data_IF_932187281798
#
_entry.id   IF_932187281798
#
_cell.length_a   1.000
_cell.length_b   1.000
_cell.length_c   1.000
_cell.angle_alpha   90.00
_cell.angle_beta   90.00
_cell.angle_gamma   90.00
#
_symmetry.space_group_name_H-M   'P 1'
#
loop_
_entity.id
_entity.type
_entity.pdbx_description
1 polymer ?
#
# COMPACT_ATOMS: atom_id res chain seq x y z
N UNK A 1 4.95 2.99 -14.09
CA UNK A 1 5.77 2.94 -15.26
C UNK A 1 5.83 1.97 -15.09
N UNK A 2 5.51 0.64 -16.42
CA UNK A 2 5.93 -1.03 -16.34
C UNK A 2 7.38 -0.66 -16.90
N UNK A 3 7.96 -1.74 -16.70
CA UNK A 3 9.50 -2.07 -17.72
C UNK A 3 8.88 -2.78 -18.50
N UNK A 4 9.16 -2.50 -19.89
CA UNK A 4 9.31 -3.46 -20.69
C UNK A 4 10.00 -4.56 -20.46
N UNK A 5 9.86 -6.40 -20.93
CA UNK A 5 10.66 -7.10 -21.18
C UNK A 5 12.29 -6.83 -21.25
N UNK A 6 12.44 -6.19 -22.46
CA UNK A 6 13.89 -6.22 -22.63
C UNK A 6 14.60 -5.28 -21.64
N UNK A 7 14.20 -4.83 -20.57
CA UNK A 7 14.46 -3.67 -19.78
C UNK A 7 14.65 -4.54 -18.22
N UNK A 8 14.11 -5.28 -18.02
CA UNK A 8 13.78 -6.67 -17.13
C UNK A 8 14.97 -7.38 -17.22
N UNK A 9 15.06 -7.65 -18.16
CA UNK A 9 16.25 -9.31 -18.63
C UNK A 9 17.60 -8.06 -18.65
N UNK A 10 17.50 -6.84 -19.06
CA UNK A 10 18.81 -6.36 -18.75
C UNK A 10 19.04 -5.64 -17.30
N UNK A 11 18.40 -5.58 -16.48
CA UNK A 11 18.58 -5.12 -15.17
C UNK A 11 19.06 -6.91 -14.88
N UNK A 12 18.30 -8.00 -14.75
CA UNK A 12 18.69 -8.82 -14.32
C UNK A 12 20.25 -9.54 -14.53
N UNK A 13 20.44 -9.33 -16.11
CA UNK A 13 21.91 -10.00 -16.51
C UNK A 13 23.03 -8.96 -15.82
N UNK A 14 22.81 -7.45 -15.77
CA UNK A 14 24.04 -6.50 -15.04
C UNK A 14 23.79 -6.60 -13.67
N UNK A 15 22.73 -7.36 -12.91
CA UNK A 15 22.74 -7.70 -11.46
C UNK A 15 23.84 -8.98 -11.10
N UNK A 16 23.65 -9.84 -12.26
CA UNK A 16 23.98 -11.06 -12.15
C UNK A 16 25.46 -11.33 -11.86
N UNK A 17 25.89 -10.09 -12.73
CA UNK A 17 27.55 -10.02 -13.10
C UNK A 17 28.45 -8.87 -11.99
N UNK A 18 27.65 -8.30 -11.08
CA UNK A 18 27.85 -7.33 -10.21
C UNK A 18 29.06 -7.66 -9.49
N UNK A 19 30.37 -6.92 -9.69
CA UNK A 19 31.15 -7.24 -8.51
C UNK A 19 31.87 -6.22 -7.73
N UNK A 20 31.58 -5.55 -8.24
CA UNK A 20 31.92 -3.70 -7.22
C UNK A 20 31.20 -2.97 -7.51
N UNK A 21 31.05 -2.09 -5.90
CA UNK A 21 30.13 -0.84 -5.57
C UNK A 21 29.94 -0.02 -6.97
N UNK A 22 31.35 0.32 -7.87
CA UNK A 22 31.00 1.11 -8.96
C UNK A 22 29.99 0.43 -9.78
N UNK A 23 29.80 -1.13 -10.01
CA UNK A 23 28.79 -1.55 -11.49
C UNK A 23 27.52 -1.71 -10.85
N UNK A 24 27.16 -1.52 -9.11
CA UNK A 24 25.95 -1.03 -8.45
C UNK A 24 25.60 0.06 -8.86
N UNK A 25 26.29 1.46 -9.07
CA UNK A 25 26.36 2.62 -9.26
C UNK A 25 25.90 2.92 -10.57
N UNK A 26 26.52 1.84 -11.55
CA UNK A 26 26.14 1.95 -13.01
C UNK A 26 24.59 1.61 -13.29
N UNK A 27 24.02 0.45 -12.70
CA UNK A 27 23.07 0.07 -13.03
C UNK A 27 21.88 0.59 -12.27
N UNK A 28 22.17 1.42 -10.65
CA UNK A 28 21.24 2.29 -10.38
C UNK A 28 21.09 3.72 -11.38
N UNK A 29 22.21 4.00 -11.73
CA UNK A 29 21.95 5.10 -13.41
C UNK A 29 21.23 4.81 -14.24
N UNK A 30 21.56 3.65 -14.31
CA UNK A 30 20.47 2.89 -15.92
C UNK A 30 19.31 2.97 -15.30
N UNK A 31 18.69 2.60 -14.68
CA UNK A 31 17.56 2.49 -14.27
C UNK A 31 16.83 3.75 -13.95
N UNK A 32 17.23 4.72 -13.21
CA UNK A 32 17.15 6.18 -13.62
C UNK A 32 17.22 6.48 -14.70
N UNK A 33 18.00 6.17 -15.66
CA UNK A 33 18.12 6.97 -17.17
C UNK A 33 16.47 6.44 -17.67
N UNK A 34 16.38 4.55 -17.59
CA UNK A 34 15.11 4.43 -17.71
C UNK A 34 13.80 4.55 -17.48
N UNK A 35 13.64 5.80 -16.19
CA UNK A 35 12.79 5.51 -15.48
C UNK A 35 12.29 7.61 -16.11
N UNK A 36 13.26 8.05 -15.82
CA UNK A 36 13.28 9.89 -15.98
C UNK A 36 13.99 10.38 -17.46
N UNK A 37 14.85 9.55 -18.28
CA UNK A 37 15.35 9.85 -19.23
C UNK A 37 16.34 10.73 -19.39
N UNK A 38 16.95 11.62 -19.76
CA UNK A 38 18.29 12.69 -19.41
C UNK A 38 18.01 13.81 -18.52
N UNK A 39 17.34 13.66 -18.39
CA UNK A 39 17.03 14.91 -17.15
C UNK A 39 17.32 14.39 -15.54
N UNK A 40 17.59 13.00 -15.36
CA UNK A 40 18.29 12.49 -13.99
C UNK A 40 19.40 12.72 -13.84
N UNK A 41 19.21 13.15 -12.20
CA UNK A 41 21.14 13.43 -11.53
C UNK A 41 21.49 12.01 -11.52
N UNK A 42 22.50 12.23 -12.13
CA UNK A 42 23.72 11.10 -11.88
C UNK A 42 24.46 10.76 -10.73
N UNK A 43 24.10 9.70 -10.08
CA UNK A 43 24.96 9.24 -8.99
C UNK A 43 26.24 8.59 -9.20
N UNK A 44 27.07 8.94 -7.92
CA UNK A 44 28.13 8.60 -8.14
C UNK A 44 28.44 7.83 -6.64
N UNK A 45 29.73 6.78 -6.83
CA UNK A 45 29.81 6.47 -5.51
C UNK A 45 29.70 7.05 -4.56
N UNK A 46 30.40 8.00 -4.44
CA UNK A 46 30.70 9.32 -3.26
C UNK A 46 29.60 9.63 -2.55
N UNK A 47 28.39 9.59 -3.22
CA UNK A 47 27.28 10.04 -2.67
C UNK A 47 26.08 8.81 -2.51
N UNK A 48 26.59 7.69 -3.15
CA UNK A 48 25.80 6.42 -2.28
C UNK A 48 26.68 6.21 -0.72
N UNK A 49 27.69 6.13 -1.09
CA UNK A 49 29.02 5.82 0.69
C UNK A 49 28.12 6.71 1.65
N UNK A 50 28.10 8.06 1.03
CA UNK A 50 27.31 8.76 1.80
C UNK A 50 26.19 9.05 2.67
N UNK A 51 24.87 8.49 2.03
CA UNK A 51 24.05 8.02 2.29
C UNK A 51 23.79 6.58 3.05
N UNK A 52 24.71 5.41 2.66
CA UNK A 52 24.73 4.49 3.48
C UNK A 52 25.45 4.39 4.71
N UNK A 53 26.15 5.55 5.54
CA UNK A 53 26.74 5.45 6.72
C UNK A 53 25.81 6.71 7.31
N UNK A 54 25.06 6.22 8.11
CA UNK A 54 24.72 6.85 9.27
C UNK A 54 25.22 8.29 10.41
N UNK A 55 26.81 7.59 10.04
CA UNK A 55 27.62 8.65 10.63
C UNK A 55 28.16 9.91 10.02
N UNK A 56 28.02 9.48 8.52
CA UNK A 56 28.71 10.63 7.80
C UNK A 56 26.81 11.49 7.62
N UNK A 57 26.34 10.46 7.16
CA UNK A 57 24.64 11.48 7.14
C UNK A 57 23.91 11.00 8.26
N UNK A 58 23.70 12.02 9.20
CA UNK A 58 22.69 12.00 10.52
C UNK A 58 21.64 11.90 10.01
N UNK A 59 21.00 12.76 9.24
CA UNK A 59 19.21 13.32 8.94
C UNK A 59 19.21 12.79 7.52
N UNK A 60 19.61 11.44 7.70
CA UNK A 60 19.06 10.84 6.23
C UNK A 60 17.19 10.45 6.00
N UNK A 61 16.64 10.49 7.47
CA UNK A 61 15.34 10.48 7.48
C UNK A 61 14.42 11.69 7.93
N UNK A 62 13.52 11.50 8.08
CA UNK A 62 12.16 12.82 8.50
C UNK A 62 11.10 12.32 9.25
N UNK A 63 11.25 11.99 10.72
CA UNK A 63 10.00 11.23 11.12
C UNK A 63 8.85 12.22 11.76
N UNK A 64 7.60 11.35 11.50
CA UNK A 64 6.45 12.26 11.55
C UNK A 64 5.25 11.51 12.18
N UNK A 65 4.35 11.84 12.90
CA UNK A 65 3.50 11.22 13.13
C UNK A 65 2.07 10.52 12.57
N UNK A 66 1.70 9.73 12.34
CA UNK A 66 0.46 9.42 11.50
C UNK A 66 -0.55 8.66 12.43
N UNK A 67 -2.23 9.52 12.67
CA UNK A 67 -3.24 9.41 13.65
C UNK A 67 -3.43 8.10 13.43
N UNK A 68 -3.54 6.57 14.23
CA UNK A 68 -3.80 5.69 14.03
C UNK A 68 -5.82 5.81 13.60
N UNK A 69 -6.23 5.10 13.04
CA UNK A 69 -8.04 4.92 13.11
C UNK A 69 -8.15 4.27 14.44
N UNK A 70 -7.50 3.34 14.89
CA UNK A 70 -7.93 3.40 16.48
C UNK A 70 -6.86 4.11 17.15
N UNK A 71 -6.56 4.48 18.41
CA UNK A 71 -5.72 4.87 19.53
C UNK A 71 -4.31 4.81 19.10
N UNK A 72 -3.56 6.39 19.78
CA UNK A 72 -2.39 6.01 18.94
C UNK A 72 -1.30 6.51 17.98
N UNK A 73 -0.48 6.84 17.83
CA UNK A 73 -0.05 7.16 16.80
C UNK A 73 0.92 6.33 15.76
N UNK A 74 1.05 6.24 14.85
CA UNK A 74 2.24 5.24 13.71
C UNK A 74 3.22 6.69 13.30
N UNK A 75 4.76 6.01 13.54
CA UNK A 75 5.48 7.17 13.41
C UNK A 75 6.28 6.60 12.03
N UNK A 76 6.21 7.82 11.02
CA UNK A 76 6.59 6.96 9.42
C UNK A 76 8.00 8.09 9.32
N UNK A 77 8.79 7.18 8.97
CA UNK A 77 10.46 7.49 8.89
C UNK A 77 10.42 7.76 6.99
N UNK A 78 10.47 9.00 6.41
CA UNK A 78 10.53 9.18 5.01
C UNK A 78 11.73 9.57 4.68
N UNK A 79 12.59 9.33 3.66
CA UNK A 79 13.71 9.37 3.53
C UNK A 79 13.86 10.92 2.86
N UNK A 80 15.11 11.55 3.23
CA UNK A 80 15.66 12.86 2.40
C UNK A 80 15.62 12.84 0.87
N UNK A 81 15.29 13.84 0.29
CA UNK A 81 15.49 14.03 -1.20
C UNK A 81 16.55 12.84 -1.75
N UNK A 82 17.29 12.90 -1.03
CA UNK A 82 18.74 12.54 -1.70
C UNK A 82 18.99 11.24 -1.69
N UNK A 83 18.12 10.64 -0.47
CA UNK A 83 18.39 9.44 0.09
C UNK A 83 17.31 8.43 -1.08
N UNK A 84 16.20 9.20 -1.43
CA UNK A 84 14.98 8.78 -1.96
C UNK A 84 15.31 8.61 -3.72
N UNK A 85 16.30 9.09 -4.29
CA UNK A 85 16.59 9.10 -5.84
C UNK A 85 17.27 8.25 -5.83
N UNK A 86 18.25 7.73 -4.62
CA UNK A 86 18.74 6.04 -4.77
C UNK A 86 17.82 5.21 -4.51
N UNK A 87 16.55 5.39 -3.48
CA UNK A 87 15.95 4.09 -2.76
C UNK A 87 15.04 3.44 -4.39
N UNK A 88 14.63 4.44 -4.53
CA UNK A 88 13.33 4.40 -5.26
C UNK A 88 13.73 3.32 -6.82
N UNK A 89 15.18 4.22 -7.67
CA UNK A 89 15.30 2.99 -8.81
C UNK A 89 16.26 1.67 -8.16
N UNK A 90 16.55 1.91 -6.77
CA UNK A 90 17.27 0.38 -6.21
C UNK A 90 16.09 -0.36 -6.03
N UNK A 91 13.93 -0.09 -5.48
CA UNK A 91 13.41 -0.84 -5.32
C UNK A 91 12.96 -1.73 -6.28
N UNK A 92 13.03 -0.57 -7.44
CA UNK A 92 12.84 -1.18 -8.96
C UNK A 92 13.64 -2.55 -9.32
N UNK A 93 15.51 -2.53 -9.30
CA UNK A 93 15.71 -3.45 -9.07
C UNK A 93 15.23 -4.70 -8.30
N UNK A 94 15.46 -4.82 -6.90
CA UNK A 94 15.23 -5.36 -6.54
C UNK A 94 13.68 -6.28 -6.54
N UNK A 95 12.56 -5.52 -6.87
CA UNK A 95 10.96 -6.21 -7.58
C UNK A 95 11.83 -6.88 -9.00
N UNK A 96 12.46 -6.30 -9.73
CA UNK A 96 12.78 -7.56 -10.52
C UNK A 96 13.32 -8.43 -10.59
N UNK A 97 14.58 -8.67 -9.60
CA UNK A 97 15.24 -9.98 -9.43
C UNK A 97 14.52 -10.57 -8.39
N UNK A 98 13.80 -10.63 -7.80
CA UNK A 98 13.11 -11.38 -6.27
C UNK A 98 11.76 -11.42 -6.58
N UNK A 99 11.03 -12.36 -6.95
CA UNK A 99 9.58 -12.65 -6.68
C UNK A 99 9.39 -13.00 -5.04
N UNK A 100 8.17 -12.48 -4.80
CA UNK A 100 7.53 -12.30 -3.72
C UNK A 100 6.95 -14.01 -3.79
N UNK A 101 6.56 -14.37 -2.50
CA UNK A 101 6.05 -15.62 -2.28
C UNK A 101 4.46 -15.30 -3.16
N UNK A 102 3.92 -16.45 -4.05
CA UNK A 102 2.88 -16.62 -4.25
C UNK A 102 1.57 -16.08 -3.06
N UNK A 103 1.61 -16.36 -2.02
CA UNK A 103 0.77 -16.11 -1.27
C UNK A 103 0.73 -14.95 -0.65
N UNK A 104 1.84 -13.96 -0.57
CA UNK A 104 2.09 -12.78 -0.30
C UNK A 104 1.26 -12.06 -1.65
N UNK A 105 0.39 -10.81 -1.22
CA UNK A 105 -0.19 -10.14 -2.05
C UNK A 105 -0.05 -8.31 -1.25
N UNK A 106 0.44 -8.28 -0.25
CA UNK A 106 1.06 -7.09 0.16
C UNK A 106 2.42 -6.38 -0.77
N UNK A 107 2.02 -5.21 -1.19
CA UNK A 107 3.50 -5.18 -1.87
C UNK A 107 3.97 -5.39 -2.99
N UNK A 108 3.02 -6.04 -3.47
CA UNK A 108 3.48 -6.85 -4.85
C UNK A 108 2.71 -5.95 -5.98
N UNK A 109 3.40 -5.85 -6.60
CA UNK A 109 3.46 -5.00 -8.34
C UNK A 109 1.93 -5.86 -8.94
N UNK A 110 0.90 -5.61 -8.90
CA UNK A 110 -0.26 -5.71 -9.75
C UNK A 110 -1.38 -6.45 -9.00
N UNK A 111 -0.98 -6.44 -7.75
CA UNK A 111 -1.94 -7.17 -6.56
C UNK A 111 -2.28 -6.27 -5.65
N UNK A 112 -3.75 -6.07 -5.34
CA UNK A 112 -4.03 -5.16 -4.30
C UNK A 112 -4.88 -5.93 -3.14
N UNK A 113 -5.49 -5.36 -2.18
CA UNK A 113 -6.25 -5.99 -0.98
C UNK A 113 -6.88 -6.63 -1.69
N UNK A 114 -8.08 -6.44 -2.70
CA UNK A 114 -8.72 -7.33 -3.25
C UNK A 114 -8.73 -8.78 -3.81
N UNK A 115 -7.23 -8.95 -4.22
CA UNK A 115 -6.49 -10.47 -4.57
C UNK A 115 -6.17 -10.77 -3.17
N UNK A 116 -5.73 -10.34 -2.23
CA UNK A 116 -6.07 -10.87 -0.95
C UNK A 116 -6.84 -11.35 -0.11
N UNK A 117 -8.17 -10.29 -0.17
CA UNK A 117 -9.41 -10.73 0.31
C UNK A 117 -10.39 -11.88 -0.53
N UNK A 118 -9.94 -11.71 -1.45
CA UNK A 118 -10.55 -12.78 -2.81
C UNK A 118 -10.70 -14.35 -2.01
N UNK A 119 -9.42 -14.64 -1.30
CA UNK A 119 -8.50 -16.01 -1.05
C UNK A 119 -9.59 -16.66 0.25
N UNK A 120 -10.17 -15.73 1.12
CA UNK A 120 -10.88 -16.32 2.36
C UNK A 120 -12.31 -16.02 1.72
N UNK A 121 -13.16 -15.07 0.77
CA UNK A 121 -14.64 -15.88 0.63
C UNK A 121 -15.51 -16.86 0.90
N UNK A 122 -16.41 -16.98 1.45
CA UNK A 122 -17.23 -18.05 1.87
C UNK A 122 -16.82 -18.95 3.04
N UNK A 123 -16.20 -18.32 3.11
CA UNK A 123 -14.98 -19.45 4.89
C UNK A 123 -15.97 -19.39 5.80
N UNK A 124 -16.42 -20.74 6.78
CA UNK A 124 -17.38 -19.94 8.31
C UNK A 124 -16.03 -19.65 8.68
N UNK A 125 -15.05 -19.47 8.97
CA UNK A 125 -14.38 -18.91 9.87
C UNK A 125 -13.26 -18.22 9.30
N UNK A 126 -12.71 -16.99 9.90
CA UNK A 126 -11.50 -16.21 9.13
C UNK A 126 -10.05 -16.18 10.81
N UNK A 127 -9.28 -15.94 10.66
CA UNK A 127 -8.29 -15.90 11.62
C UNK A 127 -7.24 -15.08 11.15
N UNK A 128 -7.19 -13.47 11.15
CA UNK A 128 -6.64 -12.89 10.80
C UNK A 128 -5.12 -12.37 12.02
N UNK A 129 -4.38 -12.75 11.65
CA UNK A 129 -2.93 -12.30 12.69
C UNK A 129 -2.09 -10.44 12.51
N UNK A 130 -1.93 -10.10 12.76
CA UNK A 130 -1.04 -8.83 12.73
C UNK A 130 0.20 -8.94 13.82
N UNK A 131 1.32 -8.97 12.57
CA UNK A 131 2.81 -9.13 13.39
C UNK A 131 3.31 -7.56 13.90
N UNK A 132 3.68 -7.71 15.21
CA UNK A 132 4.03 -6.66 16.08
C UNK A 132 5.32 -5.96 15.34
N UNK A 133 5.59 -5.02 15.27
CA UNK A 133 6.00 -3.77 15.04
C UNK A 133 7.25 -4.72 13.53
N UNK A 134 6.54 -5.05 12.79
CA UNK A 134 6.74 -5.35 11.27
C UNK A 134 8.35 -5.52 10.61
N UNK A 135 8.45 -3.78 10.37
CA UNK A 135 8.95 -3.00 9.95
C UNK A 135 10.62 -3.38 10.67
N UNK A 136 10.64 -3.05 11.89
CA UNK A 136 11.73 -2.87 12.23
C UNK A 136 11.88 -4.14 13.16
N UNK A 137 11.45 -5.12 13.19
CA UNK A 137 11.60 -6.90 13.56
C UNK A 137 12.68 -7.14 12.09
N UNK A 138 13.03 -6.48 11.05
CA UNK A 138 14.11 -6.99 10.31
C UNK A 138 15.39 -5.71 10.32
N UNK A 139 16.42 -6.81 11.53
CA UNK A 139 17.95 -5.80 11.22
C UNK A 139 18.31 -5.28 9.92
N UNK A 140 19.61 -5.08 10.31
CA UNK A 140 20.40 -4.82 8.80
C UNK A 140 21.46 -6.06 8.93
N UNK A 141 21.88 -7.09 9.89
CA UNK A 141 22.28 -8.35 9.50
C UNK A 141 21.31 -9.12 8.77
N UNK A 142 19.80 -9.43 8.87
CA UNK A 142 18.82 -9.87 8.71
C UNK A 142 18.90 -10.04 7.06
N UNK A 143 18.64 -8.35 6.83
CA UNK A 143 18.64 -7.58 5.32
C UNK A 143 19.73 -7.77 4.50
N UNK A 144 21.12 -7.80 5.34
CA UNK A 144 22.56 -8.09 4.42
C UNK A 144 22.53 -10.24 4.25
N UNK A 145 22.03 -10.70 4.83
CA UNK A 145 21.58 -12.35 5.19
C UNK A 145 20.40 -12.29 3.84
N UNK A 146 19.75 -11.64 3.22
CA UNK A 146 18.48 -11.72 2.38
C UNK A 146 19.34 -11.39 0.97
N UNK A 147 20.79 -10.51 0.97
CA UNK A 147 21.05 -10.48 -0.09
C UNK A 147 22.19 -11.13 -0.42
N UNK A 148 22.68 -11.94 0.51
CA UNK A 148 24.07 -12.71 0.18
C UNK A 148 22.84 -14.31 -0.41
N UNK A 149 22.02 -14.84 -0.26
CA UNK A 149 20.92 -15.89 -0.32
C UNK A 149 20.44 -15.21 -2.01
N UNK A 150 19.79 -16.69 -2.89
CA UNK A 150 19.38 -16.47 -3.57
C UNK A 150 17.82 -15.77 -3.60
N UNK A 151 17.33 -14.77 -4.41
CA UNK A 151 17.74 -14.76 -6.08
C UNK A 151 18.97 -13.84 -6.17
N UNK A 152 19.68 -13.11 -5.14
CA UNK A 152 20.11 -11.96 -5.20
C UNK A 152 22.15 -12.51 -4.98
N UNK A 153 22.23 -13.88 -4.31
CA UNK A 153 23.83 -14.12 -4.59
C UNK A 153 24.60 -13.59 -4.32
N UNK A 154 24.70 -12.36 -3.15
CA UNK A 154 25.52 -11.56 -2.88
C UNK A 154 26.61 -12.04 -2.26
N UNK A 155 26.66 -13.09 -2.03
CA UNK A 155 27.62 -14.13 -0.94
C UNK A 155 29.04 -14.18 -1.31
N UNK A 156 29.89 -14.63 -0.28
CA UNK A 156 31.48 -14.77 -0.14
C UNK A 156 32.14 -13.59 -0.74
N UNK A 157 32.41 -13.43 -1.61
CA UNK A 157 33.16 -12.51 -2.45
C UNK A 157 32.60 -11.06 -2.66
N UNK A 158 31.24 -11.34 -2.70
CA UNK A 158 30.25 -10.16 -2.92
C UNK A 158 30.10 -9.36 -1.55
N UNK A 159 29.79 -10.10 -0.23
CA UNK A 159 29.19 -9.63 0.97
C UNK A 159 29.73 -8.23 1.08
N UNK A 160 30.69 -7.63 1.14
CA UNK A 160 30.74 -6.23 1.15
C UNK A 160 29.23 -5.34 0.04
N UNK A 161 29.08 -5.59 -0.70
CA UNK A 161 28.35 -5.14 -1.71
C UNK A 161 26.58 -5.48 -1.01
N UNK A 162 26.12 -6.59 -0.64
CA UNK A 162 25.19 -7.04 0.05
C UNK A 162 24.96 -5.94 1.72
N UNK A 163 26.36 -5.56 2.25
CA UNK A 163 26.54 -4.62 3.37
C UNK A 163 25.79 -3.85 2.86
N UNK A 164 26.82 -3.27 1.79
CA UNK A 164 26.46 -1.75 1.38
C UNK A 164 24.84 -1.14 1.03
N UNK A 165 24.30 -2.62 0.45
CA UNK A 165 22.41 -2.86 0.40
C UNK A 165 21.61 -2.57 1.44
N UNK A 166 22.68 -3.46 2.28
CA UNK A 166 21.71 -3.41 3.76
C UNK A 166 21.54 -1.90 4.66
N UNK A 167 23.03 -1.22 4.23
CA UNK A 167 23.45 -0.32 5.36
C UNK A 167 22.69 1.03 4.37
N UNK A 168 22.27 1.37 3.04
CA UNK A 168 21.51 1.90 1.80
C UNK A 168 20.05 1.78 2.98
N UNK A 169 19.70 0.37 3.23
CA UNK A 169 18.35 -0.22 3.32
C UNK A 169 18.02 0.54 4.61
N UNK A 170 18.52 0.52 5.59
CA UNK A 170 18.28 0.50 6.60
C UNK A 170 18.95 1.51 7.56
N UNK A 171 18.00 1.71 8.65
CA UNK A 171 18.50 3.35 9.21
C UNK A 171 18.77 2.83 10.68
N UNK A 172 19.16 3.65 12.12
CA UNK A 172 19.07 3.15 13.66
C UNK A 172 18.14 4.25 13.56
N UNK A 173 17.05 3.59 14.35
CA UNK A 173 16.23 3.83 15.63
C UNK A 173 15.97 3.67 17.00
N UNK A 174 16.01 4.07 17.79
CA UNK A 174 15.36 3.62 19.22
C UNK A 174 14.17 2.90 18.91
N UNK A 175 13.92 1.35 19.04
CA UNK A 175 13.32 0.42 18.99
C UNK A 175 13.28 -0.10 20.73
N UNK A 176 12.24 0.18 20.97
CA UNK A 176 11.97 -0.54 22.38
C UNK A 176 12.95 -0.37 23.79
N UNK A 177 13.50 1.07 23.74
CA UNK A 177 14.56 1.74 24.61
C UNK A 177 15.91 1.14 23.92
N UNK A 178 16.18 0.32 22.57
CA UNK A 178 17.30 0.25 22.57
C UNK A 178 17.82 0.84 21.37
N UNK A 179 18.89 1.21 20.54
CA UNK A 179 19.29 1.77 19.36
C UNK A 179 19.63 0.12 18.41
N UNK A 180 18.15 0.41 17.35
CA UNK A 180 18.72 -1.30 16.88
C UNK A 180 18.56 -0.37 14.97
N UNK A 181 19.36 -0.83 14.16
CA UNK A 181 19.80 -0.60 12.52
C UNK A 181 18.61 -1.27 12.54
N UNK A 182 17.36 -0.79 11.49
CA UNK A 182 16.58 -1.82 11.21
C UNK A 182 15.80 -1.17 9.79
N UNK A 183 15.08 -1.67 9.10
CA UNK A 183 14.27 -1.11 8.21
C UNK A 183 13.11 -0.14 8.58
N UNK A 184 13.33 1.12 7.61
CA UNK A 184 12.33 2.20 8.57
C UNK A 184 10.91 2.06 7.91
N UNK A 185 10.02 2.37 8.67
CA UNK A 185 8.66 2.32 8.12
C UNK A 185 8.37 3.58 7.45
N UNK A 186 8.33 3.68 6.07
CA UNK A 186 8.67 4.95 4.77
C UNK A 186 9.55 4.92 3.58
N UNK A 187 10.49 3.95 4.13
CA UNK A 187 11.17 3.65 3.00
C UNK A 187 10.89 3.30 1.90
N UNK A 188 10.88 3.30 0.46
CA UNK A 188 10.67 2.96 -0.36
C UNK A 188 11.13 1.47 -0.98
N UNK A 189 12.07 1.04 0.17
CA UNK A 189 12.50 -0.16 -0.42
C UNK A 189 12.25 -1.19 0.71
N UNK A 190 11.67 -0.65 2.11
CA UNK A 190 11.46 -1.53 2.93
C UNK A 190 10.18 -2.43 2.42
N UNK A 191 9.19 -2.51 2.08
CA UNK A 191 8.02 -3.51 1.40
C UNK A 191 8.91 -4.80 0.63
N UNK A 192 9.35 -4.22 0.05
CA UNK A 192 9.91 -5.49 -1.08
C UNK A 192 10.81 -6.19 -0.63
N UNK A 193 11.81 -5.12 1.01
CA UNK A 193 12.40 -6.12 1.19
C UNK A 193 11.87 -7.37 2.44
N UNK A 194 10.58 -6.61 2.89
CA UNK A 194 10.04 -7.72 3.80
C UNK A 194 9.49 -8.72 3.03
N UNK A 195 9.07 -8.65 1.76
CA UNK A 195 8.27 -9.73 1.04
C UNK A 195 9.51 -10.67 0.33
N UNK A 196 10.97 -9.95 0.50
CA UNK A 196 11.97 -11.25 0.09
C UNK A 196 12.25 -12.13 1.41
N UNK A 197 12.69 -11.03 2.03
CA UNK A 197 12.41 -12.06 3.94
C UNK A 197 11.76 -12.45 4.54
N UNK A 198 10.55 -11.97 4.13
CA UNK A 198 9.32 -13.28 4.27
C UNK A 198 9.19 -14.56 3.89
N UNK A 199 9.71 -15.02 2.56
CA UNK A 199 9.39 -16.17 1.94
C UNK A 199 9.37 -17.59 2.16
N UNK A 200 10.57 -17.48 3.77
CA UNK A 200 10.39 -18.70 4.69
C UNK A 200 9.47 -18.95 5.69
N UNK A 201 8.77 -17.57 6.21
CA UNK A 201 8.19 -17.28 6.71
C UNK A 201 6.41 -18.07 5.74
N UNK A 202 6.44 -17.78 4.79
CA UNK A 202 5.10 -17.82 3.60
C UNK A 202 5.43 -18.98 3.48
N UNK A 203 6.59 -19.37 3.33
CA UNK A 203 6.72 -21.39 2.55
C UNK A 203 6.32 -22.22 4.35
N UNK A 204 6.63 -21.72 5.25
CA UNK A 204 6.23 -22.55 6.50
C UNK A 204 4.63 -22.54 6.70
N UNK A 205 4.04 -21.45 6.66
CA UNK A 205 2.81 -20.75 7.14
C UNK A 205 1.87 -21.78 5.77
N UNK A 206 2.04 -21.82 4.68
CA UNK A 206 1.50 -22.11 3.17
C UNK A 206 1.29 -23.64 3.67
N UNK A 207 2.67 -24.35 4.19
CA UNK A 207 2.59 -25.72 4.76
C UNK A 207 1.87 -26.25 5.59
N UNK A 208 1.98 -25.64 6.69
CA UNK A 208 0.54 -25.11 7.82
C UNK A 208 -0.89 -25.40 7.40
N UNK A 209 -0.87 -24.39 6.60
CA UNK A 209 -2.08 -24.49 5.98
C UNK A 209 -2.68 -25.58 5.03
N UNK A 210 -1.61 -26.06 4.21
CA UNK A 210 -2.01 -27.52 3.52
C UNK A 210 -2.54 -28.76 4.40
N UNK A 211 -1.86 -28.84 5.55
CA UNK A 211 -1.66 -30.08 6.55
C UNK A 211 -3.04 -30.06 7.12
N UNK A 212 -3.02 -28.42 7.61
CA UNK A 212 -5.02 -28.72 8.10
C UNK A 212 -5.88 -28.31 6.63
N UNK A 213 -5.84 -28.17 5.97
CA UNK A 213 -6.96 -27.80 4.34
C UNK A 213 -6.96 -26.69 4.85
N UNK A 214 -6.92 -25.47 4.78
CA UNK A 214 -7.12 -24.51 5.37
C UNK A 214 -6.90 -23.35 4.10
N UNK A 215 -7.02 -22.21 4.23
CA UNK A 215 -6.65 -21.26 2.98
C UNK A 215 -6.00 -19.95 3.60
N UNK A 216 -4.62 -19.82 3.42
CA UNK A 216 -3.19 -18.78 3.52
C UNK A 216 -3.42 -17.68 2.80
N UNK A 217 -3.05 -16.18 3.02
CA UNK A 217 -2.68 -15.26 2.69
C UNK A 217 -1.71 -14.38 3.58
N UNK A 218 -0.70 -13.86 2.90
CA UNK A 218 -0.23 -12.38 4.03
C UNK A 218 -0.38 -11.58 3.02
N UNK A 219 -0.57 -10.39 3.65
CA UNK A 219 -0.78 -8.48 3.07
C UNK A 219 0.14 -8.05 3.87
N UNK A 220 1.49 -7.26 3.74
CA UNK A 220 2.63 -7.32 4.89
C UNK A 220 2.33 -7.65 6.10
N UNK A 221 2.39 -7.18 7.30
CA UNK A 221 2.40 -7.55 8.42
C UNK A 221 0.55 -8.41 9.17
N UNK A 222 -0.41 -8.03 8.08
CA UNK A 222 -1.58 -8.96 8.08
C UNK A 222 -1.65 -10.45 7.67
N UNK A 223 -1.49 -11.09 8.40
CA UNK A 223 -1.58 -12.83 8.06
C UNK A 223 -3.20 -13.33 7.88
N UNK A 224 -4.12 -13.73 7.07
CA UNK A 224 -5.01 -14.42 7.22
C UNK A 224 -4.93 -15.67 6.81
N UNK A 225 -5.68 -16.53 7.70
CA UNK A 225 -6.07 -18.10 7.69
C UNK A 225 -7.32 -18.10 7.34
N UNK A 226 -8.62 -18.90 6.59
CA UNK A 226 -9.80 -19.16 6.21
C UNK A 226 -10.13 -21.02 6.38
N UNK A 227 -11.02 -21.11 6.98
CA UNK A 227 -11.37 -22.33 7.01
C UNK A 227 -13.22 -22.90 6.77
N UNK A 228 -13.65 -23.64 6.28
CA UNK A 228 -14.88 -24.22 6.37
C UNK A 228 -15.09 -24.80 7.68
N UNK A 229 -14.07 -25.70 8.81
CA UNK A 229 -14.03 -26.04 9.79
C UNK A 229 -13.37 -25.27 11.23
N UNK A 230 -13.88 -24.81 12.06
CA UNK A 230 -12.90 -24.55 13.36
C UNK A 230 -11.89 -25.29 13.92
N UNK A 231 -10.30 -24.77 12.62
CA UNK A 231 -9.38 -25.65 12.80
C UNK A 231 -8.65 -24.64 14.27
N UNK A 232 -9.23 -22.95 14.41
CA UNK A 232 -8.42 -22.12 14.88
C UNK A 232 -8.95 -22.44 16.42
N UNK A 233 -9.70 -23.22 16.79
CA UNK A 233 -9.58 -23.87 18.08
C UNK A 233 -8.70 -24.89 18.88
N UNK A 234 -8.37 -25.59 17.52
CA UNK A 234 -6.85 -26.52 17.51
C UNK A 234 -5.86 -26.21 18.18
N UNK A 235 -5.35 -26.94 19.06
CA UNK A 235 -4.57 -26.77 19.94
C UNK A 235 -2.58 -26.53 18.91
N UNK A 236 -3.41 -28.25 18.52
CA UNK A 236 -1.90 -28.86 17.40
C UNK A 236 -1.57 -27.35 16.14
N UNK A 237 -3.16 -26.84 16.06
CA UNK A 237 -3.05 -25.69 15.02
C UNK A 237 -2.18 -24.29 15.64
N UNK A 238 -2.26 -23.81 16.81
CA UNK A 238 -1.83 -22.64 17.22
C UNK A 238 -0.75 -22.74 18.19
N UNK A 239 -0.28 -24.19 18.66
CA UNK A 239 1.30 -24.39 18.72
C UNK A 239 2.30 -24.45 17.93
N UNK A 240 1.77 -25.22 16.60
CA UNK A 240 2.63 -24.79 15.46
C UNK A 240 2.88 -23.63 14.68
N UNK A 241 1.61 -22.66 14.56
CA UNK A 241 1.69 -21.11 14.43
C UNK A 241 2.45 -20.76 14.82
N UNK A 242 2.44 -20.30 16.11
CA UNK A 242 3.07 -20.11 17.13
C UNK A 242 4.73 -20.30 17.28
N UNK A 243 4.76 -21.69 17.16
CA UNK A 243 6.30 -21.64 17.00
C UNK A 243 6.83 -21.70 15.56
N UNK A 244 6.23 -21.70 14.28
CA UNK A 244 6.61 -21.04 13.29
C UNK A 244 7.11 -19.57 13.39
N UNK A 245 5.88 -18.90 13.79
CA UNK A 245 6.00 -16.73 13.56
C UNK A 245 6.83 -16.42 15.18
N UNK A 246 6.64 -17.03 15.97
CA UNK A 246 7.69 -16.87 17.15
C UNK A 246 9.02 -17.20 17.31
N UNK A 247 9.11 -18.71 17.19
CA UNK A 247 10.29 -19.50 17.22
C UNK A 247 11.09 -19.32 16.51
N UNK A 248 10.98 -19.67 15.21
CA UNK A 248 11.76 -19.87 14.14
C UNK A 248 11.69 -18.61 13.51
N UNK A 249 11.07 -17.62 13.57
CA UNK A 249 11.23 -16.07 12.65
C UNK A 249 11.33 -15.19 13.36
N UNK A 250 10.97 -15.43 14.74
CA UNK A 250 11.26 -14.06 15.78
C UNK A 250 10.24 -13.16 15.28
N UNK A 251 9.32 -13.18 14.91
CA UNK A 251 8.06 -12.22 14.94
C UNK A 251 7.28 -12.10 15.64
N UNK A 252 6.74 -11.18 16.78
CA UNK A 252 5.54 -11.15 17.62
C UNK A 252 4.49 -11.17 17.70
N UNK A 253 3.35 -11.76 17.99
CA UNK A 253 2.01 -11.69 17.24
C UNK A 253 1.67 -10.68 18.25
N UNK A 254 0.68 -9.66 17.62
CA UNK A 254 -0.23 -8.54 18.12
C UNK A 254 -1.51 -9.15 18.82
N UNK A 255 -1.51 -9.63 20.12
CA UNK A 255 -3.08 -10.07 20.86
C UNK A 255 -4.10 -9.08 20.41
N UNK A 256 -4.11 -7.74 20.38
CA UNK A 256 -5.07 -7.13 20.60
C UNK A 256 -6.04 -7.11 19.31
N UNK A 257 -4.79 -6.96 17.91
CA UNK A 257 -5.41 -7.02 16.74
C UNK A 257 -5.73 -8.04 15.88
N UNK A 258 -5.46 -9.98 16.60
CA UNK A 258 -5.63 -10.68 16.14
C UNK A 258 -6.97 -10.94 16.72
N UNK A 259 -7.83 -11.64 15.72
CA UNK A 259 -8.83 -12.04 15.68
C UNK A 259 -9.47 -13.00 14.88
N UNK A 260 -10.59 -14.06 15.47
CA UNK A 260 -11.11 -15.31 14.78
C UNK A 260 -12.82 -14.49 14.67
N UNK A 261 -13.49 -14.77 13.25
CA UNK A 261 -14.16 -14.69 12.99
C UNK A 261 -14.88 -15.62 12.36
N UNK A 262 -16.63 -15.83 12.71
CA UNK A 262 -17.23 -16.61 11.86
C UNK A 262 -18.22 -16.11 11.38
N UNK A 263 -18.81 -17.10 10.47
CA UNK A 263 -20.12 -16.71 9.59
C UNK A 263 -21.25 -16.57 10.50
N UNK A 264 -22.34 -15.76 10.44
CA UNK A 264 -23.24 -15.02 10.84
C UNK A 264 -22.95 -13.92 11.46
N UNK A 265 -21.52 -13.10 11.57
CA UNK A 265 -21.19 -12.41 11.94
C UNK A 265 -20.24 -11.71 10.60
N UNK A 266 -20.15 -10.02 10.54
CA UNK A 266 -18.90 -9.59 9.88
C UNK A 266 -17.68 -10.28 9.98
N UNK A 267 -17.00 -10.52 8.83
CA UNK A 267 -15.74 -11.13 8.30
C UNK A 267 -15.42 -10.45 7.55
N UNK A 268 -13.85 -10.09 7.88
CA UNK A 268 -13.08 -9.13 7.06
C UNK A 268 -11.68 -9.03 7.32
N UNK A 269 -10.97 -9.36 6.31
CA UNK A 269 -9.69 -9.51 5.16
C UNK A 269 -9.18 -7.84 4.51
N UNK A 270 -8.07 -7.43 5.15
CA UNK A 270 -7.45 -6.68 5.00
C UNK A 270 -8.38 -5.14 4.23
N UNK A 271 -9.39 -4.98 5.20
CA UNK A 271 -10.34 -3.97 5.54
C UNK A 271 -11.91 -3.81 4.55
N UNK A 272 -11.82 -5.62 4.03
CA UNK A 272 -12.78 -5.71 2.88
C UNK A 272 -14.13 -7.14 3.80
N UNK A 273 -14.69 -6.97 3.41
CA UNK A 273 -16.01 -7.82 3.84
C UNK A 273 -15.50 -9.12 2.55
N UNK A 274 -15.82 -10.26 3.38
CA UNK A 274 -15.36 -11.67 2.81
C UNK A 274 -16.33 -12.22 2.90
N UNK A 275 -17.97 -12.41 3.32
CA UNK A 275 -18.66 -13.12 4.00
C UNK A 275 -19.28 -13.92 2.39
N UNK A 276 -19.76 -13.18 1.77
CA UNK A 276 -20.20 -14.29 0.19
C UNK A 276 -19.51 -13.89 -0.96
N UNK A 277 -18.75 -12.33 -1.01
CA UNK A 277 -18.52 -12.25 -1.59
C UNK A 277 -17.60 -11.10 -1.29
N UNK A 278 -16.81 -10.54 -1.83
CA UNK A 278 -15.47 -9.27 -1.83
C UNK A 278 -16.29 -7.87 -1.86
N UNK A 279 -16.54 -7.14 -0.66
CA UNK A 279 -17.54 -6.32 -0.56
C UNK A 279 -16.82 -4.97 0.16
N UNK A 280 -17.11 -3.72 0.20
CA UNK A 280 -16.64 -2.73 1.33
C UNK A 280 -17.57 -2.90 2.29
N UNK A 281 -16.86 -2.06 3.62
CA UNK A 281 -18.12 -2.18 4.81
C UNK A 281 -19.73 -1.49 4.18
N UNK A 282 -20.56 -1.69 4.88
CA UNK A 282 -21.74 -0.83 4.35
C UNK A 282 -21.66 0.61 5.11
N UNK A 283 -21.12 1.18 6.05
CA UNK A 283 -20.88 2.32 6.25
C UNK A 283 -20.23 2.89 5.16
N UNK A 284 -19.04 2.63 4.31
CA UNK A 284 -18.79 2.97 2.87
C UNK A 284 -19.90 3.85 2.29
N UNK A 285 -20.57 2.74 1.65
CA UNK A 285 -21.40 3.01 0.77
C UNK A 285 -22.71 3.77 1.03
N UNK A 286 -23.11 3.82 2.57
CA UNK A 286 -23.83 4.45 3.03
C UNK A 286 -23.64 6.07 3.13
N UNK A 287 -22.30 6.45 3.56
CA UNK A 287 -21.70 7.90 3.10
C UNK A 287 -21.59 8.05 1.74
N UNK A 288 -21.40 7.77 0.75
CA UNK A 288 -21.85 7.71 -0.44
C UNK A 288 -22.50 8.16 -0.82
N UNK A 289 -24.03 7.68 -0.35
CA UNK A 289 -25.57 7.75 -0.40
C UNK A 289 -25.44 8.98 0.02
N UNK A 290 -25.09 9.56 1.20
CA UNK A 290 -25.27 10.33 1.85
C UNK A 290 -25.32 11.56 1.43
N UNK A 291 -23.52 11.97 0.41
CA UNK A 291 -23.41 12.65 0.35
C UNK A 291 -23.56 13.05 -1.07
N UNK A 292 -23.97 12.38 -1.81
CA UNK A 292 -24.95 12.62 -3.22
C UNK A 292 -26.54 12.89 -2.64
N UNK A 293 -27.35 12.41 -2.14
CA UNK A 293 -28.45 12.94 -1.33
C UNK A 293 -28.42 14.40 -1.03
N UNK A 294 -27.27 14.99 -0.41
CA UNK A 294 -27.19 16.08 0.20
C UNK A 294 -26.60 17.15 -0.85
N UNK A 295 -26.26 16.37 -2.35
CA UNK A 295 -25.83 17.31 -3.24
C UNK A 295 -27.18 17.89 -4.23
N UNK A 296 -28.34 16.23 -3.92
CA UNK A 296 -28.99 16.37 -5.31
C UNK A 296 -30.07 17.39 -4.66
N UNK A 297 -30.24 17.50 -3.24
CA UNK A 297 -31.07 17.87 -2.58
C UNK A 297 -30.99 19.39 -2.40
N UNK A 298 -30.04 19.92 -1.83
CA UNK A 298 -29.73 20.87 -1.21
C UNK A 298 -28.82 21.83 -1.93
N UNK A 299 -27.96 21.06 -2.96
CA UNK A 299 -26.88 21.71 -3.92
C UNK A 299 -25.49 21.41 -3.24
N UNK A 300 -24.33 21.60 -4.19
CA UNK A 300 -23.19 21.44 -3.70
C UNK A 300 -22.55 22.22 -2.57
N UNK A 301 -23.24 23.21 -1.92
CA UNK A 301 -22.62 23.83 -1.15
C UNK A 301 -22.72 23.35 0.52
N UNK A 302 -24.13 22.79 0.00
CA UNK A 302 -24.46 21.91 1.66
C UNK A 302 -23.71 20.78 1.88
N UNK A 303 -23.55 20.07 0.50
CA UNK A 303 -23.10 18.71 0.89
C UNK A 303 -21.50 18.67 1.15
N UNK A 304 -20.94 20.05 0.44
CA UNK A 304 -19.02 20.35 0.73
C UNK A 304 -19.02 20.43 2.58
N UNK A 305 -20.19 21.31 2.83
CA UNK A 305 -19.89 21.73 4.22
C UNK A 305 -20.42 20.25 5.13
N UNK A 306 -21.40 19.00 4.68
CA UNK A 306 -20.89 18.00 5.72
C UNK A 306 -19.97 17.15 5.15
N UNK A 307 -19.47 16.86 3.69
CA UNK A 307 -17.75 16.08 3.16
C UNK A 307 -16.80 16.81 4.53
N UNK A 308 -16.98 18.15 4.70
CA UNK A 308 -15.80 18.71 5.85
C UNK A 308 -16.53 18.69 6.93
N UNK A 309 -16.90 18.49 7.43
CA UNK A 309 -17.66 17.98 8.74
C UNK A 309 -16.67 16.38 9.21
N UNK A 310 -17.17 15.58 7.59
CA UNK A 310 -17.01 13.91 8.32
C UNK A 310 -15.25 13.83 8.12
N UNK A 311 -14.69 14.70 6.98
CA UNK A 311 -13.32 14.87 6.70
C UNK A 311 -12.45 15.65 8.16
N UNK A 312 -13.07 16.35 8.93
CA UNK A 312 -12.57 16.89 10.08
C UNK A 312 -12.76 15.75 11.22
N UNK A 313 -13.44 14.55 11.31
CA UNK A 313 -13.41 13.48 12.42
C UNK A 313 -12.65 12.37 11.73
N UNK A 314 -12.32 12.67 10.56
CA UNK A 314 -11.65 11.27 10.14
C UNK A 314 -10.61 11.25 10.55
N UNK A 315 -9.93 9.62 10.85
CA UNK A 315 -8.34 9.53 11.50
C UNK A 315 -8.10 8.94 10.87
N UNK A 316 -6.33 8.54 10.31
CA UNK A 316 -5.80 7.66 9.99
C UNK A 316 -4.45 8.34 8.53
N UNK A 317 -4.52 9.59 8.86
CA UNK A 317 -3.85 10.34 7.48
C UNK A 317 -3.43 11.58 7.96
N UNK A 318 -2.49 12.33 7.45
CA UNK A 318 -1.68 13.87 7.73
C UNK A 318 -2.93 14.58 7.40
N UNK A 319 -3.63 15.54 7.88
CA UNK A 319 -4.55 16.58 7.27
C UNK A 319 -3.07 17.87 6.92
N UNK A 320 -3.06 17.93 5.36
CA UNK A 320 -2.53 19.43 5.65
C UNK A 320 -3.20 20.30 4.56
N UNK A 321 -4.71 20.47 4.94
CA UNK A 321 -6.05 21.26 4.29
C UNK A 321 -7.07 20.54 4.04
N UNK A 322 -8.57 20.92 4.00
CA UNK A 322 -9.18 20.25 3.08
C UNK A 322 -9.12 20.16 1.97
N UNK A 323 -9.38 18.38 1.40
CA UNK A 323 -9.44 18.35 -0.12
C UNK A 323 -10.57 18.53 -0.42
N UNK A 324 -10.86 19.24 -2.18
CA UNK A 324 -11.61 19.31 -2.59
C UNK A 324 -12.60 18.02 -2.98
N UNK A 325 -13.90 18.30 -2.38
CA UNK A 325 -14.66 17.05 -2.16
C UNK A 325 -14.98 16.52 -3.47
N UNK A 326 -15.39 16.80 -4.43
CA UNK A 326 -15.44 16.05 -6.10
C UNK A 326 -14.32 15.47 -6.92
N UNK A 327 -13.44 15.58 -5.77
CA UNK A 327 -12.30 14.72 -6.17
C UNK A 327 -12.40 13.98 -4.81
N UNK A 328 -12.50 13.46 -3.53
CA UNK A 328 -12.60 12.91 -2.40
C UNK A 328 -13.77 11.74 -3.21
N UNK A 329 -15.06 12.33 -3.39
CA UNK A 329 -15.69 11.47 -4.02
C UNK A 329 -15.51 10.68 -5.07
N UNK A 330 -14.51 11.18 -6.13
CA UNK A 330 -14.56 10.27 -7.65
C UNK A 330 -13.44 9.00 -7.07
N UNK A 331 -12.50 9.44 -6.10
CA UNK A 331 -11.26 8.46 -5.55
C UNK A 331 -12.16 7.25 -4.79
N UNK A 332 -13.09 7.53 -4.05
CA UNK A 332 -14.24 6.94 -3.23
C UNK A 332 -15.10 6.22 -4.13
N UNK A 333 -15.07 6.28 -5.25
CA UNK A 333 -16.08 5.71 -6.83
C UNK A 333 -15.19 4.60 -7.41
N UNK A 334 -14.01 5.29 -7.61
CA UNK A 334 -12.23 4.24 -8.15
C UNK A 334 -12.19 3.05 -6.87
N UNK A 335 -12.82 3.19 -5.95
CA UNK A 335 -12.02 2.47 -5.05
C UNK A 335 -13.22 1.30 -4.80
N UNK A 336 -14.28 1.59 -5.16
CA UNK A 336 -15.53 1.23 -4.94
C UNK A 336 -15.63 0.13 -6.17
N UNK A 337 -15.29 0.63 -7.59
CA UNK A 337 -14.90 -0.03 -8.43
C UNK A 337 -13.53 -1.10 -8.35
N UNK A 338 -12.95 -0.73 -7.86
CA UNK A 338 -11.45 -1.88 -8.20
C UNK A 338 -11.96 -3.10 -7.21
N UNK A 339 -12.76 -2.79 -5.53
CA UNK A 339 -13.24 -3.48 -4.97
C UNK A 339 -14.13 -4.42 -5.80
N UNK A 340 -15.48 -4.05 -6.40
CA UNK A 340 -16.58 -4.63 -7.09
C UNK A 340 -16.80 -5.01 -8.41
N UNK A 341 -16.04 -4.24 -9.18
CA UNK A 341 -16.27 -4.18 -10.60
C UNK A 341 -16.62 -3.30 -11.02
N UNK A 342 -16.37 -2.85 -12.37
CA UNK A 342 -17.19 -1.59 -13.11
C UNK A 342 -18.60 -2.35 -13.64
N UNK A 343 -19.34 -3.85 -13.73
CA UNK A 343 -20.36 -3.97 -13.54
C UNK A 343 -21.53 -4.24 -12.75
N UNK A 344 -20.53 -3.62 -11.19
CA UNK A 344 -21.53 -3.33 -9.98
C UNK A 344 -22.67 -2.77 -9.73
N UNK A 345 -24.26 -2.99 -9.65
CA UNK A 345 -25.21 -2.36 -10.11
C UNK A 345 -25.17 -1.21 -8.81
N UNK A 346 -24.38 -1.04 -7.75
CA UNK A 346 -24.43 -0.05 -6.58
C UNK A 346 -23.24 0.87 -7.32
N UNK A 347 -21.85 0.68 -8.19
CA UNK A 347 -21.04 1.73 -8.45
C UNK A 347 -21.72 2.09 -9.78
N UNK A 348 -22.07 1.36 -10.85
CA UNK A 348 -22.91 2.52 -11.58
C UNK A 348 -23.87 3.35 -11.57
N UNK A 349 -24.80 2.95 -10.42
CA UNK A 349 -25.86 3.69 -9.87
C UNK A 349 -24.76 4.96 -9.07
N UNK A 350 -24.10 4.82 -8.39
CA UNK A 350 -23.56 5.89 -7.55
C UNK A 350 -22.62 6.71 -8.38
N UNK A 351 -22.06 5.95 -9.95
CA UNK A 351 -21.14 6.96 -10.58
C UNK A 351 -21.82 7.78 -11.69
N UNK A 352 -23.86 7.49 -12.11
CA UNK A 352 -24.07 7.81 -12.92
C UNK A 352 -25.09 9.27 -12.18
N UNK A 353 -25.17 9.06 -11.19
CA UNK A 353 -25.93 9.95 -10.12
C UNK A 353 -24.67 11.08 -9.76
N UNK A 354 -23.10 10.86 -9.95
CA UNK A 354 -22.39 11.84 -9.55
C UNK A 354 -22.20 12.54 -10.77
N UNK A 355 -21.75 11.86 -12.42
CA UNK A 355 -22.05 12.77 -13.47
C UNK A 355 -22.85 13.55 -13.78
N UNK A 356 -24.07 12.87 -13.61
CA UNK A 356 -25.10 13.79 -13.60
C UNK A 356 -25.28 14.97 -12.99
N UNK A 357 -24.78 15.11 -11.67
CA UNK A 357 -24.60 16.43 -10.65
C UNK A 357 -23.54 17.26 -11.06
N UNK A 358 -22.29 16.44 -11.47
CA UNK A 358 -20.53 17.72 -12.00
C UNK A 358 -21.21 17.66 -13.09
N UNK A 359 -22.12 17.44 -14.16
CA UNK A 359 -22.55 18.30 -15.60
C UNK A 359 -23.66 19.28 -15.23
N UNK A 360 -24.59 18.97 -14.15
CA UNK A 360 -24.97 20.14 -13.97
C UNK A 360 -24.60 21.15 -13.46
N UNK A 361 -23.67 20.73 -12.68
CA UNK A 361 -22.78 22.25 -11.51
C UNK A 361 -22.14 22.93 -12.47
N UNK A 362 -21.87 21.89 -13.69
CA UNK A 362 -20.70 23.05 -15.02
C UNK A 362 -21.62 23.88 -15.80
N UNK A 363 -22.86 23.31 -15.85
CA UNK A 363 -23.56 23.84 -17.00
C UNK A 363 -23.85 25.38 -16.09
N UNK A 364 -24.30 25.13 -14.72
CA UNK A 364 -24.89 26.43 -14.28
C UNK A 364 -23.78 26.95 -13.81
N UNK A 365 -22.06 26.64 -14.03
CA UNK A 365 -21.11 27.76 -13.25
C UNK A 365 -21.22 28.88 -15.19
N UNK A 366 -21.15 27.98 -16.18
CA UNK A 366 -20.99 28.55 -17.62
C UNK A 366 -22.18 29.27 -17.79
N UNK A 367 -23.25 29.26 -17.57
CA UNK A 367 -24.79 30.14 -17.10
C UNK A 367 -24.32 31.37 -16.24
N UNK A 368 -23.83 31.15 -15.17
CA UNK A 368 -23.19 32.26 -14.56
C UNK A 368 -22.33 33.22 -14.93
N UNK A 369 -21.37 32.28 -15.97
CA UNK A 369 -19.83 33.38 -16.18
C UNK A 369 -20.60 34.35 -17.91
N UNK A 370 -21.71 33.99 -18.29
CA UNK A 370 -22.42 34.32 -18.82
C UNK A 370 -23.25 35.41 -18.42
N UNK A 371 -24.20 35.04 -17.49
CA UNK A 371 -24.83 36.72 -17.10
C UNK A 371 -23.88 37.89 -16.36
N UNK A 372 -22.48 37.07 -15.86
CA UNK A 372 -21.83 38.30 -15.66
C UNK A 372 -21.09 39.00 -16.49
N UNK A 373 -21.35 38.48 -18.09
CA UNK A 373 -20.16 38.91 -18.76
C UNK A 373 -21.08 39.75 -20.00
N UNK A 374 -22.46 38.72 -20.03
CA UNK A 374 -23.40 39.49 -21.28
C UNK A 374 -25.14 39.71 -20.94
N UNK A 375 -24.91 39.57 -19.42
CA UNK A 375 -26.34 40.15 -18.59
C UNK A 375 -27.33 39.04 -18.58
N UNK A 376 -28.50 39.20 -17.71
CA UNK A 376 -29.06 37.86 -17.61
C UNK A 376 -29.94 37.53 -18.49
N UNK A 377 -30.01 38.23 -19.75
CA UNK A 377 -31.29 37.94 -20.69
C UNK A 377 -30.26 37.03 -21.54
N UNK A 378 -29.31 37.25 -22.01
CA UNK A 378 -28.43 35.75 -22.48
C UNK A 378 -28.25 34.54 -21.79
N UNK A 379 -28.22 35.15 -20.24
CA UNK A 379 -28.23 34.00 -19.53
C UNK A 379 -29.46 32.87 -19.64
N UNK A 380 -30.43 33.68 -19.61
CA UNK A 380 -31.92 32.88 -19.47
C UNK A 380 -31.85 31.98 -21.08
N UNK A 381 -31.40 33.05 -21.93
CA UNK A 381 -32.05 32.68 -23.05
C UNK A 381 -30.79 30.88 -23.51
N UNK A 382 -29.92 30.96 -22.93
CA UNK A 382 -29.16 30.08 -23.29
C UNK A 382 -29.56 28.83 -21.87
N UNK A 383 -30.18 29.27 -20.78
CA UNK A 383 -30.68 28.24 -20.12
C UNK A 383 -31.61 27.55 -20.65
N UNK A 384 -32.63 27.78 -21.02
CA UNK A 384 -34.10 27.67 -21.84
C UNK A 384 -33.52 26.78 -22.84
N UNK A 385 -32.29 27.26 -24.15
CA UNK A 385 -32.08 26.30 -25.06
C UNK A 385 -31.79 24.81 -24.52
N UNK A 386 -30.69 24.77 -23.70
CA UNK A 386 -29.63 24.13 -22.87
C UNK A 386 -31.09 22.41 -22.24
N UNK A 387 -32.17 22.90 -21.75
CA UNK A 387 -33.07 22.38 -21.12
C UNK A 387 -34.14 22.27 -21.91
N UNK A 388 -34.44 22.41 -23.41
CA UNK A 388 -35.53 22.00 -23.83
C UNK A 388 -34.96 20.96 -24.94
N UNK A 389 -33.75 20.73 -25.44
CA UNK A 389 -33.16 19.70 -25.44
C UNK A 389 -32.87 18.12 -24.56
N UNK A 390 -33.74 18.68 -23.51
CA UNK A 390 -33.35 17.30 -22.66
C UNK A 390 -34.56 17.11 -22.32
N UNK A 391 -36.09 17.49 -22.81
CA UNK A 391 -37.43 16.50 -22.83
C UNK A 391 -37.66 15.91 -24.15
#
# INVERSE_FOLDING_TARGET
MKLSQPHIDQIKTKFSVLNTKEDLVALINEVNFILYGEDYQKLTLQRLTYYSNPKLCKKRYSSFAVPKKTEGERIIHAPVNGLKHILRPLNIILNTIAEPHFKATGFVPGKSIVDNAKQHVGNHYVYNIDLKDFFHSFDRTWVKYGFMIPPFNLGKENEDIAFFLASLCTHPFEVNGEMKTVLPQGSPTSPTITNILCVKLDRRLNGLAKRFKINYSRYADDISFSSQTNVFKKEEFLNELRRIIEEDQKFGINPKKTRKQKTGFHQEVTGLTVNTKVNVNSRYIKQLRMWLYYWEKYGYTKADKIFKGDYALDKGHVKKGTPNFKNVFMGKLEYLKMVKGDNDPTYRKLRARFEKLITKDSDLEKILSIWEKEGVERAIEKYKRENIEAV
#
